data_IF_339026223844
#
_entry.id   IF_339026223844
#
_cell.length_a   1.000
_cell.length_b   1.000
_cell.length_c   1.000
_cell.angle_alpha   90.00
_cell.angle_beta   90.00
_cell.angle_gamma   90.00
#
_symmetry.space_group_name_H-M   'P 1'
#
loop_
_entity.id
_entity.type
_entity.pdbx_description
1 polymer ?
#
# COMPACT_ATOMS: atom_id res chain seq x y z
N UNK A 1 -4.73 5.76 8.23
CA UNK A 1 -4.21 4.68 9.32
C UNK A 1 -3.46 4.00 8.37
N UNK A 2 -2.18 2.91 9.04
CA UNK A 2 -1.45 2.05 7.98
C UNK A 2 -1.89 0.60 8.98
N UNK A 3 -1.71 -0.01 7.76
CA UNK A 3 -2.24 -1.34 7.99
C UNK A 3 -0.59 -2.23 8.42
N UNK A 4 -0.99 -3.01 10.15
CA UNK A 4 0.49 -3.80 10.42
C UNK A 4 -0.11 -5.01 9.96
N UNK A 5 0.86 -5.67 10.08
CA UNK A 5 1.06 -7.67 10.00
C UNK A 5 1.34 -8.14 8.73
N UNK A 6 1.15 -9.48 8.74
CA UNK A 6 1.55 -9.99 7.40
C UNK A 6 0.50 -9.77 6.28
N UNK A 7 0.83 -9.21 5.35
CA UNK A 7 0.28 -8.63 4.36
C UNK A 7 0.56 -9.31 2.84
N UNK A 8 -0.26 -10.37 2.48
CA UNK A 8 -0.30 -11.28 1.51
C UNK A 8 -0.46 -10.40 0.24
N UNK A 9 0.41 -10.46 -0.50
CA UNK A 9 0.42 -9.76 -2.41
C UNK A 9 0.15 -10.64 -3.41
N UNK A 10 -0.04 -10.20 -4.52
CA UNK A 10 0.40 -10.79 -5.36
C UNK A 10 1.35 -11.90 -5.60
N UNK A 11 1.21 -13.08 -6.57
CA UNK A 11 2.10 -14.01 -6.98
C UNK A 11 2.86 -14.70 -5.53
N UNK A 12 2.08 -14.82 -4.87
CA UNK A 12 2.18 -15.56 -3.40
C UNK A 12 3.40 -14.76 -2.75
N UNK A 13 3.82 -13.50 -2.95
CA UNK A 13 4.58 -12.66 -1.94
C UNK A 13 3.89 -11.83 -0.76
N UNK A 14 4.76 -12.11 0.31
CA UNK A 14 4.10 -11.50 1.71
C UNK A 14 5.27 -10.66 1.99
N UNK A 15 4.72 -9.33 2.81
CA UNK A 15 5.08 -8.19 3.11
C UNK A 15 4.85 -8.10 4.37
N UNK A 16 5.90 -7.98 5.43
CA UNK A 16 5.65 -7.91 6.79
C UNK A 16 5.29 -5.95 7.04
N UNK A 17 4.79 -5.47 7.74
CA UNK A 17 4.68 -4.33 8.14
C UNK A 17 4.39 -4.09 9.66
N UNK A 18 5.05 -3.74 10.14
CA UNK A 18 5.30 -3.65 11.73
C UNK A 18 5.35 -1.99 12.39
N UNK A 19 5.10 -1.78 12.86
CA UNK A 19 5.19 -0.16 13.29
C UNK A 19 6.39 -0.36 14.30
N UNK A 20 7.07 0.32 14.10
CA UNK A 20 8.40 1.08 15.33
C UNK A 20 7.96 1.20 16.53
N UNK A 21 8.36 0.92 17.92
CA UNK A 21 8.47 1.28 18.94
C UNK A 21 9.60 2.48 19.63
N UNK A 22 10.66 2.33 18.53
CA UNK A 22 11.46 3.51 19.16
C UNK A 22 11.19 4.79 18.39
N UNK A 23 10.78 4.68 17.21
CA UNK A 23 10.43 6.18 16.49
C UNK A 23 8.53 6.23 16.23
N UNK A 24 7.80 6.35 17.26
CA UNK A 24 6.48 6.26 17.16
C UNK A 24 6.13 7.20 15.55
N UNK A 25 4.96 6.41 14.51
CA UNK A 25 4.97 6.90 13.76
C UNK A 25 5.49 6.20 12.29
N UNK A 26 6.99 5.80 12.56
CA UNK A 26 7.87 4.92 11.32
C UNK A 26 7.20 3.13 11.41
N UNK A 27 8.10 2.76 10.38
CA UNK A 27 7.16 1.15 10.22
C UNK A 27 8.24 0.97 9.58
N UNK A 28 9.05 -0.91 10.04
CA UNK A 28 9.78 -1.20 9.34
C UNK A 28 8.90 -2.43 8.02
N UNK A 29 9.21 -2.43 6.90
CA UNK A 29 8.44 -2.89 5.84
C UNK A 29 9.36 -3.57 5.27
N UNK A 30 8.94 -5.08 5.18
CA UNK A 30 9.88 -6.29 4.89
C UNK A 30 9.52 -7.07 4.39
N UNK A 31 10.60 -7.91 3.65
CA UNK A 31 9.54 -9.36 2.98
C UNK A 31 11.39 -10.31 2.54
N UNK A 32 10.87 -11.13 1.33
CA UNK A 32 12.12 -11.75 0.76
C UNK A 32 13.31 -11.11 0.20
N UNK A 33 14.28 -10.54 0.95
CA UNK A 33 15.27 -10.31 0.32
C UNK A 33 15.25 -8.82 0.55
N UNK A 34 14.18 -8.40 1.17
CA UNK A 34 14.42 -6.59 1.40
C UNK A 34 14.06 -6.42 2.79
N UNK A 35 14.43 -4.85 3.68
CA UNK A 35 13.89 -4.54 4.68
C UNK A 35 13.88 -2.61 4.51
N UNK A 36 13.01 -2.14 5.05
CA UNK A 36 13.12 -0.55 4.76
C UNK A 36 12.81 -0.14 5.98
N UNK A 37 12.91 0.75 6.82
CA UNK A 37 12.81 1.56 7.86
C UNK A 37 11.93 2.92 7.29
N UNK A 38 10.61 2.96 7.76
CA UNK A 38 9.56 3.57 6.82
C UNK A 38 8.98 4.72 7.59
N UNK A 39 9.04 6.21 6.79
CA UNK A 39 8.53 7.25 7.30
C UNK A 39 7.25 7.77 6.97
N UNK A 40 6.65 8.24 7.15
CA UNK A 40 5.16 8.62 6.84
C UNK A 40 5.24 10.13 5.65
N UNK A 41 4.32 9.99 4.74
CA UNK A 41 4.85 11.21 4.03
C UNK A 41 3.22 12.14 3.87
N UNK A 42 3.32 13.27 4.10
CA UNK A 42 1.49 14.01 3.76
C UNK A 42 1.02 13.99 2.63
N UNK A 43 -0.06 13.19 2.17
CA UNK A 43 -0.46 13.07 0.82
C UNK A 43 -1.79 13.92 1.21
N UNK A 44 -2.29 14.59 -0.14
CA UNK A 44 -3.49 15.16 -0.27
C UNK A 44 -4.27 14.28 -0.50
N UNK A 45 -4.60 13.42 -0.88
CA UNK A 45 -5.59 12.34 -1.30
C UNK A 45 -6.21 11.92 -0.28
N UNK A 46 -4.99 11.58 0.67
CA UNK A 46 -5.74 10.59 1.96
C UNK A 46 -5.18 9.39 1.63
N UNK A 47 -4.04 9.43 0.45
CA UNK A 47 -3.66 7.85 0.41
C UNK A 47 -2.44 7.66 1.83
N UNK A 48 -2.78 6.59 2.60
CA UNK A 48 -1.20 6.37 2.71
C UNK A 48 0.24 6.22 2.04
N UNK A 49 1.26 7.25 2.70
CA UNK A 49 2.46 6.74 1.78
C UNK A 49 3.70 6.99 2.90
N UNK A 50 4.12 5.42 2.78
CA UNK A 50 5.70 5.67 3.43
C UNK A 50 6.84 5.54 2.53
N UNK A 51 7.69 6.37 3.36
CA UNK A 51 9.34 6.04 2.42
C UNK A 51 10.47 5.65 3.73
N UNK A 52 11.31 5.08 2.67
CA UNK A 52 12.50 4.90 3.27
C UNK A 52 13.66 5.92 1.81
N UNK A 53 14.24 6.74 1.82
CA UNK A 53 14.42 7.69 0.76
C UNK A 53 15.93 7.29 0.80
N UNK A 54 16.72 6.46 1.87
CA UNK A 54 17.90 5.74 1.73
C UNK A 54 17.67 4.59 1.12
N UNK A 55 16.67 3.72 1.72
CA UNK A 55 16.88 2.66 0.69
C UNK A 55 15.93 2.64 -1.08
N UNK A 56 15.68 3.54 -1.08
CA UNK A 56 14.86 4.00 -2.30
C UNK A 56 13.20 3.51 -2.18
N UNK A 57 12.95 3.49 -1.02
CA UNK A 57 11.55 2.08 -1.11
C UNK A 57 10.57 3.17 -0.62
N UNK A 58 9.20 2.90 -1.31
CA UNK A 58 7.88 3.23 -0.83
C UNK A 58 6.82 1.92 -0.96
N UNK A 59 6.32 1.99 0.34
CA UNK A 59 4.95 1.99 0.36
C UNK A 59 3.87 2.52 0.19
N UNK A 60 3.27 2.27 -1.11
CA UNK A 60 1.68 3.20 -1.30
C UNK A 60 0.59 2.07 -0.61
N UNK A 61 -0.44 2.71 0.19
CA UNK A 61 -1.45 2.02 0.42
C UNK A 61 -2.84 3.05 0.33
N UNK A 62 -3.58 1.92 -0.43
CA UNK A 62 -4.90 2.49 -0.57
C UNK A 62 -5.88 2.14 -0.35
N UNK A 63 -7.17 2.24 -0.73
CA UNK A 63 -8.55 1.48 0.22
C UNK A 63 -8.81 0.18 0.06
N UNK A 64 -8.45 -0.61 -0.96
CA UNK A 64 -8.72 -2.09 -1.15
C UNK A 64 -7.23 -2.54 -1.29
N UNK A 65 -5.98 -2.21 -1.48
CA UNK A 65 -4.77 -2.37 -1.66
C UNK A 65 -3.73 -1.89 -1.34
N UNK A 66 -2.32 -2.43 -1.39
CA UNK A 66 -1.20 -1.20 -0.95
C UNK A 66 0.30 -1.97 -2.01
N UNK A 67 1.07 -1.50 -2.64
CA UNK A 67 2.02 -2.28 -3.00
C UNK A 67 3.58 -1.49 -2.62
N UNK A 68 4.43 -2.24 -2.82
CA UNK A 68 5.81 -1.77 -2.43
C UNK A 68 6.29 -1.93 -3.70
N UNK A 69 6.98 -0.57 -3.83
CA UNK A 69 7.69 0.04 -5.01
C UNK A 69 9.39 0.55 -4.33
N UNK A 70 10.25 -0.01 -5.59
CA UNK A 70 11.51 0.15 -5.39
C UNK A 70 12.27 1.43 -5.98
N UNK A 71 11.53 2.36 -5.85
CA UNK A 71 11.93 3.95 -6.45
C UNK A 71 12.90 4.33 -7.01
N UNK A 72 13.84 3.62 -6.96
CA UNK A 72 15.52 3.94 -7.30
C UNK A 72 15.50 3.55 -8.55
N UNK A 73 15.13 1.67 -8.43
CA UNK A 73 15.05 1.17 -9.97
C UNK A 73 13.53 0.87 -10.46
N UNK A 74 12.80 2.18 -10.04
CA UNK A 74 11.16 2.21 -10.55
C UNK A 74 10.36 0.52 -11.27
N UNK A 75 10.75 -0.27 -10.10
CA UNK A 75 10.57 -1.53 -9.95
C UNK A 75 9.34 -1.74 -9.09
N UNK A 76 8.22 -2.30 -9.11
CA UNK A 76 7.19 -3.28 -7.98
C UNK A 76 7.95 -4.31 -7.51
N UNK A 77 8.04 -4.01 -6.08
CA UNK A 77 8.71 -5.36 -4.85
C UNK A 77 7.80 -5.87 -4.87
N UNK A 78 6.51 -5.51 -4.33
CA UNK A 78 5.24 -6.41 -4.27
C UNK A 78 4.20 -5.72 -4.60
N UNK A 79 3.00 -6.04 -5.29
CA UNK A 79 1.96 -5.53 -5.54
C UNK A 79 0.42 -6.34 -5.15
N UNK A 80 -0.52 -5.70 -5.50
CA UNK A 80 -1.74 -6.05 -4.63
C UNK A 80 -2.25 -6.49 -3.24
N UNK A 81 -1.19 -5.73 -2.53
CA UNK A 81 -0.63 -6.40 -1.39
C UNK A 81 -2.07 -6.13 -0.50
N UNK A 82 -2.84 -7.14 0.12
CA UNK A 82 -4.44 -6.76 0.92
C UNK A 82 -4.16 -7.50 2.52
N UNK A 83 -4.38 -6.38 3.84
CA UNK A 83 -4.64 -6.57 4.84
C UNK A 83 -6.25 -6.78 4.88
N UNK A 84 -6.41 -7.90 5.83
CA UNK A 84 -7.75 -8.40 6.32
C UNK A 84 -9.27 -7.53 5.89
N UNK A 85 -8.84 -6.14 5.98
CA UNK A 85 -10.00 -4.74 5.92
C UNK A 85 -9.98 -4.44 4.69
N UNK A 86 -8.69 -5.01 3.58
CA UNK A 86 -8.37 -4.18 2.72
C UNK A 86 -9.54 -5.33 1.79
N UNK A 87 -9.60 -6.50 1.84
CA UNK A 87 -10.30 -7.72 1.21
C UNK A 87 -11.49 -7.49 1.41
N UNK A 88 -11.77 -7.05 2.55
CA UNK A 88 -13.23 -6.88 2.72
C UNK A 88 -13.90 -5.57 1.78
N UNK A 89 -13.08 -4.33 1.82
CA UNK A 89 -13.19 -3.03 0.86
C UNK A 89 -12.98 -3.95 -0.51
N UNK A 90 -12.23 -4.40 -0.98
CA UNK A 90 -11.82 -5.41 -2.38
C UNK A 90 -13.10 -6.18 -2.92
N UNK A 91 -13.57 -6.86 -1.71
CA UNK A 91 -14.99 -7.62 -2.22
C UNK A 91 -16.56 -6.37 -2.29
N UNK A 92 -16.48 -5.84 -1.55
CA UNK A 92 -17.44 -4.80 -1.29
C UNK A 92 -17.72 -3.96 -2.77
N UNK A 93 -16.03 -3.10 -3.19
CA UNK A 93 -15.98 -2.69 -4.66
C UNK A 93 -16.22 -3.58 -5.38
N UNK A 94 -16.07 -4.77 -5.59
CA UNK A 94 -16.31 -5.76 -6.88
C UNK A 94 -18.11 -5.86 -6.83
N UNK A 95 -19.04 -5.53 -5.54
CA UNK A 95 -20.30 -6.15 -5.84
C UNK A 95 -21.05 -4.45 -6.16
N UNK A 96 -20.91 -3.18 -5.55
CA UNK A 96 -20.55 -1.82 -5.99
C UNK A 96 -19.36 -1.40 -6.54
N UNK A 97 -18.99 -1.53 -7.51
CA UNK A 97 -18.42 -0.67 -8.41
C UNK A 97 -18.12 0.73 -8.55
N UNK A 98 -17.67 1.94 -8.76
CA UNK A 98 -18.07 2.87 -9.05
C UNK A 98 -18.07 3.15 -10.15
N UNK A 99 -18.85 4.33 -10.39
CA UNK A 99 -19.05 4.71 -11.46
C UNK A 99 -18.20 4.71 -12.62
N UNK A 100 -18.57 4.29 -13.98
CA UNK A 100 -17.75 4.27 -14.82
C UNK A 100 -17.18 5.72 -14.91
N UNK A 101 -15.46 5.89 -15.40
CA UNK A 101 -15.62 7.45 -15.88
C UNK A 101 -15.63 7.66 -17.08
N UNK A 102 -16.14 6.45 -17.72
CA UNK A 102 -16.81 7.12 -19.42
C UNK A 102 -18.12 7.53 -19.31
N UNK A 103 -19.00 6.93 -18.36
CA UNK A 103 -20.35 7.49 -18.16
C UNK A 103 -20.74 8.79 -17.36
N UNK A 104 -19.73 9.35 -16.61
CA UNK A 104 -20.14 10.54 -16.49
C UNK A 104 -20.06 11.77 -17.52
N UNK A 105 -19.95 11.39 -18.72
CA UNK A 105 -20.18 12.17 -19.80
C UNK A 105 -21.15 12.50 -20.71
N UNK A 106 -22.05 10.61 -20.75
CA UNK A 106 -23.39 11.06 -21.14
C UNK A 106 -24.58 11.93 -20.73
N UNK A 107 -24.70 13.36 -19.63
CA UNK A 107 -25.59 13.68 -19.52
C UNK A 107 -25.52 15.10 -19.94
N UNK A 108 -25.71 15.12 -21.19
CA UNK A 108 -26.26 16.45 -22.00
C UNK A 108 -27.67 16.70 -22.17
#
# INVERSE_FOLDING_TARGET
RVYVGQIACELGATVSVTADPEAPGHFHVGGKGFKYHMAPVVTSTGTVRLEDPAGGAVWLQIANKSMLMDQKRGQRLADECMSPEQIVVAEAIKKTPPPSLFEAKATK
#
